data_IF_989833871684
#
_entry.id   IF_989833871684
#
_cell.length_a   1.000
_cell.length_b   1.000
_cell.length_c   1.000
_cell.angle_alpha   90.00
_cell.angle_beta   90.00
_cell.angle_gamma   90.00
#
_symmetry.space_group_name_H-M   'P 1'
#
loop_
_entity.id
_entity.type
_entity.pdbx_description
1 polymer ?
#
# COMPACT_ATOMS: atom_id res chain seq x y z
N UNK A 1 -40.87 -16.34 -31.73
CA UNK A 1 -39.28 -15.75 -31.31
C UNK A 1 -38.83 -16.95 -30.00
N UNK A 2 -38.08 -17.69 -30.22
CA UNK A 2 -36.81 -18.43 -29.00
C UNK A 2 -36.36 -17.55 -27.81
N UNK A 3 -37.18 -17.46 -26.96
CA UNK A 3 -36.58 -16.37 -26.22
C UNK A 3 -35.64 -16.80 -25.41
N UNK A 4 -35.91 -18.39 -24.88
CA UNK A 4 -34.54 -19.37 -24.19
C UNK A 4 -33.32 -19.25 -25.18
N UNK A 5 -33.33 -19.47 -26.26
CA UNK A 5 -32.01 -19.27 -27.48
C UNK A 5 -31.66 -18.30 -27.57
N UNK A 6 -32.22 -16.97 -27.07
CA UNK A 6 -31.88 -15.52 -27.65
C UNK A 6 -31.03 -15.51 -26.24
N UNK A 7 -31.74 -16.02 -24.97
CA UNK A 7 -30.96 -15.45 -23.79
C UNK A 7 -29.98 -16.12 -23.80
N UNK A 8 -29.82 -17.42 -23.70
CA UNK A 8 -28.07 -18.60 -23.97
C UNK A 8 -27.30 -17.46 -25.09
N UNK A 9 -28.05 -16.86 -26.19
CA UNK A 9 -26.75 -16.49 -27.08
C UNK A 9 -26.23 -14.98 -26.36
N UNK A 10 -27.53 -14.04 -25.53
CA UNK A 10 -26.74 -13.01 -24.80
C UNK A 10 -25.16 -13.05 -23.83
N UNK A 11 -25.97 -14.56 -23.21
CA UNK A 11 -25.44 -14.95 -22.06
C UNK A 11 -23.83 -15.24 -22.58
N UNK A 12 -23.49 -16.28 -23.78
CA UNK A 12 -22.12 -16.45 -24.42
C UNK A 12 -21.86 -15.49 -25.19
N UNK A 13 -22.43 -14.40 -25.52
CA UNK A 13 -21.71 -12.69 -26.14
C UNK A 13 -21.25 -12.15 -25.00
N UNK A 14 -21.80 -12.09 -23.66
CA UNK A 14 -21.14 -11.08 -22.88
C UNK A 14 -20.28 -11.86 -21.93
N UNK A 15 -20.45 -13.41 -21.60
CA UNK A 15 -19.37 -13.98 -21.31
C UNK A 15 -18.11 -13.89 -21.98
N UNK A 16 -17.66 -13.81 -23.48
CA UNK A 16 -17.02 -14.27 -24.16
C UNK A 16 -15.91 -11.99 -24.43
N UNK A 17 -16.75 -11.64 -24.23
CA UNK A 17 -16.73 -10.08 -23.85
C UNK A 17 -15.65 -9.95 -22.40
N UNK A 18 -15.80 -10.67 -21.34
CA UNK A 18 -15.34 -10.38 -20.18
C UNK A 18 -13.81 -11.14 -20.04
N UNK A 19 -14.13 -12.37 -20.72
CA UNK A 19 -12.83 -13.21 -21.57
C UNK A 19 -11.98 -12.21 -22.45
N UNK A 20 -12.39 -11.59 -23.51
CA UNK A 20 -11.79 -10.79 -24.52
C UNK A 20 -10.71 -9.76 -23.58
N UNK A 21 -11.97 -9.12 -22.68
CA UNK A 21 -10.67 -7.60 -22.18
C UNK A 21 -9.84 -8.22 -21.17
N UNK A 22 -9.71 -8.97 -20.23
CA UNK A 22 -9.02 -10.11 -19.74
C UNK A 22 -7.98 -10.32 -20.38
N UNK A 23 -7.32 -11.13 -21.48
CA UNK A 23 -6.64 -11.20 -22.35
C UNK A 23 -5.43 -10.11 -23.13
N UNK A 24 -5.69 -9.25 -22.82
CA UNK A 24 -5.50 -7.84 -23.53
C UNK A 24 -4.06 -7.36 -22.42
N UNK A 25 -3.59 -8.11 -21.85
CA UNK A 25 -2.53 -7.87 -20.70
C UNK A 25 -1.45 -7.11 -21.57
N UNK A 26 -1.13 -6.87 -22.84
CA UNK A 26 0.11 -6.27 -23.46
C UNK A 26 -0.18 -5.04 -23.93
N UNK A 27 -1.54 -4.32 -24.03
CA UNK A 27 -2.12 -2.95 -24.25
C UNK A 27 -2.38 -2.81 -22.63
N UNK A 28 -1.73 -1.49 -21.86
CA UNK A 28 -2.41 -1.00 -21.36
C UNK A 28 -4.02 -0.13 -21.69
N UNK A 29 -5.19 -0.67 -22.14
CA UNK A 29 -6.49 -0.23 -22.52
C UNK A 29 -6.93 -0.21 -21.09
N UNK A 30 -7.11 1.33 -20.37
CA UNK A 30 -7.79 1.55 -19.39
C UNK A 30 -9.35 1.24 -19.77
N UNK A 31 -10.34 -0.29 -18.55
CA UNK A 31 -11.53 -0.68 -19.14
C UNK A 31 -12.23 0.19 -19.17
N UNK A 32 -13.17 0.55 -19.50
CA UNK A 32 -14.76 1.06 -19.46
C UNK A 32 -15.37 0.58 -18.16
N UNK A 33 -14.92 1.02 -16.94
CA UNK A 33 -15.59 0.79 -15.77
C UNK A 33 -17.59 0.82 -15.96
N UNK A 34 -17.49 1.78 -16.45
CA UNK A 34 -18.72 2.18 -16.42
C UNK A 34 -19.79 1.14 -17.18
N UNK A 35 -19.46 1.19 -18.47
CA UNK A 35 -19.56 -0.47 -19.23
C UNK A 35 -19.86 -1.74 -18.35
N UNK A 36 -19.00 -1.90 -17.66
CA UNK A 36 -18.53 -3.40 -17.22
C UNK A 36 -19.62 -3.25 -16.10
N UNK A 37 -19.26 -2.33 -15.23
CA UNK A 37 -20.59 -2.56 -13.82
C UNK A 37 -22.04 -2.81 -14.58
N UNK A 38 -22.22 -1.75 -15.52
CA UNK A 38 -23.45 -2.11 -16.06
C UNK A 38 -23.98 -3.22 -17.07
N UNK A 39 -22.81 -4.00 -17.64
CA UNK A 39 -23.22 -5.34 -18.02
C UNK A 39 -22.96 -6.61 -16.93
N UNK A 40 -22.18 -5.92 -15.83
CA UNK A 40 -22.60 -6.97 -14.89
C UNK A 40 -23.81 -7.35 -14.01
N UNK A 41 -24.41 -5.76 -13.76
CA UNK A 41 -25.66 -5.47 -13.59
C UNK A 41 -26.78 -6.29 -14.59
N UNK A 42 -26.72 -6.02 -15.54
CA UNK A 42 -27.45 -6.56 -16.62
C UNK A 42 -27.95 -7.92 -16.96
N UNK A 43 -26.25 -8.89 -16.60
CA UNK A 43 -26.52 -10.09 -16.51
C UNK A 43 -27.01 -10.50 -15.18
N UNK A 44 -26.69 -10.03 -14.10
CA UNK A 44 -27.90 -10.78 -12.94
C UNK A 44 -29.52 -10.46 -13.10
N UNK A 45 -29.79 -9.25 -13.52
CA UNK A 45 -31.33 -8.81 -13.85
C UNK A 45 -31.43 -9.78 -15.02
N UNK A 46 -31.23 -10.11 -15.94
CA UNK A 46 -31.44 -10.76 -17.05
C UNK A 46 -31.14 -12.02 -16.93
N UNK A 47 -30.80 -13.02 -15.66
CA UNK A 47 -29.94 -14.09 -15.42
C UNK A 47 -29.48 -14.80 -16.22
N UNK A 48 -28.20 -14.11 -16.69
CA UNK A 48 -26.87 -14.81 -17.61
C UNK A 48 -25.53 -15.26 -16.74
N UNK A 49 -26.01 -16.12 -16.23
CA UNK A 49 -25.20 -16.84 -15.24
C UNK A 49 -23.61 -16.93 -15.59
N UNK A 50 -23.32 -17.29 -16.91
CA UNK A 50 -22.12 -17.47 -16.93
C UNK A 50 -21.34 -16.07 -16.83
N UNK A 51 -22.21 -15.03 -18.11
CA UNK A 51 -21.68 -13.53 -17.83
C UNK A 51 -21.61 -13.07 -16.58
N UNK A 52 -22.47 -13.18 -15.98
CA UNK A 52 -22.90 -12.70 -14.42
C UNK A 52 -21.03 -13.10 -13.76
N UNK A 53 -21.41 -14.82 -13.32
CA UNK A 53 -19.75 -14.98 -12.66
C UNK A 53 -18.57 -14.51 -13.83
N UNK A 54 -18.35 -14.70 -14.72
CA UNK A 54 -17.17 -14.02 -15.33
C UNK A 54 -16.76 -12.55 -15.18
N UNK A 55 -18.22 -11.95 -15.11
CA UNK A 55 -17.92 -10.36 -14.93
C UNK A 55 -17.52 -10.01 -13.47
N UNK A 56 -18.11 -11.09 -12.97
CA UNK A 56 -17.82 -10.55 -11.36
C UNK A 56 -16.04 -10.91 -10.63
N UNK A 57 -15.93 -12.12 -11.67
CA UNK A 57 -14.21 -12.44 -11.18
C UNK A 57 -13.33 -11.30 -12.06
N UNK A 58 -13.92 -10.43 -13.09
CA UNK A 58 -13.54 -9.82 -14.02
C UNK A 58 -13.39 -8.12 -12.78
N UNK A 59 -14.39 -7.84 -12.04
CA UNK A 59 -14.92 -6.67 -11.12
C UNK A 59 -13.87 -7.14 -9.56
N UNK A 60 -13.59 -7.82 -9.78
CA UNK A 60 -13.19 -8.07 -8.78
C UNK A 60 -11.48 -8.46 -8.76
N UNK A 61 -10.87 -8.46 -9.87
CA UNK A 61 -9.34 -8.49 -10.76
C UNK A 61 -9.38 -6.61 -10.73
N UNK A 62 -9.90 -6.32 -11.20
CA UNK A 62 -9.65 -4.43 -11.05
C UNK A 62 -10.09 -3.98 -9.49
N UNK A 63 -11.09 -4.46 -9.20
CA UNK A 63 -10.86 -3.94 -7.70
C UNK A 63 -9.61 -4.28 -7.11
N UNK A 64 -8.71 -5.52 -6.65
CA UNK A 64 -7.80 -5.65 -6.31
C UNK A 64 -6.75 -5.39 -6.88
N UNK A 65 -6.77 -4.99 -8.12
CA UNK A 65 -5.74 -4.32 -8.93
C UNK A 65 -5.29 -2.96 -7.85
N UNK A 66 -3.14 -3.34 -8.07
CA UNK A 66 -2.70 -2.32 -6.94
C UNK A 66 -1.81 -1.02 -7.59
N UNK A 67 -1.99 -1.05 -8.88
CA UNK A 67 -1.76 -0.61 -10.22
C UNK A 67 -1.90 1.12 -9.89
N UNK A 68 -1.76 2.06 -9.88
CA UNK A 68 -2.25 3.38 -10.16
C UNK A 68 -1.84 4.34 -11.38
N UNK A 69 -3.11 5.24 -11.65
CA UNK A 69 -4.10 5.04 -11.10
C UNK A 69 -5.29 4.55 -11.60
N UNK A 70 -4.87 3.41 -11.95
CA UNK A 70 -5.81 2.09 -12.57
C UNK A 70 -6.47 1.34 -11.46
N UNK A 71 -7.61 0.44 -11.53
CA UNK A 71 -7.92 -0.95 -10.74
C UNK A 71 -8.99 0.12 -9.68
N UNK A 72 -9.02 0.25 -8.42
CA UNK A 72 -9.89 0.14 -7.68
C UNK A 72 -10.66 1.65 -7.39
N UNK A 73 -9.50 2.46 -8.17
CA UNK A 73 -9.56 4.05 -7.87
C UNK A 73 -10.57 4.41 -8.67
N UNK A 74 -10.58 3.13 -10.12
CA UNK A 74 -11.70 4.00 -11.03
C UNK A 74 -13.47 3.67 -10.55
N UNK A 75 -13.98 3.06 -9.33
CA UNK A 75 -14.76 3.00 -8.82
C UNK A 75 -15.20 4.76 -8.26
N UNK A 76 -16.59 4.92 -8.62
CA UNK A 76 -17.23 6.33 -8.42
C UNK A 76 -18.19 5.20 -7.17
N UNK A 77 -18.91 6.06 -6.22
CA UNK A 77 -19.91 6.03 -5.44
C UNK A 77 -21.18 5.27 -5.83
N UNK A 78 -21.57 5.96 -7.10
CA UNK A 78 -22.73 5.04 -8.17
C UNK A 78 -22.22 3.55 -8.29
N UNK A 79 -21.28 3.40 -9.16
CA UNK A 79 -20.80 2.32 -9.15
C UNK A 79 -21.00 1.29 -8.19
N UNK A 80 -20.59 1.83 -7.15
CA UNK A 80 -20.11 0.96 -5.80
C UNK A 80 -21.70 0.48 -5.31
N UNK A 81 -22.50 1.54 -5.17
CA UNK A 81 -24.37 1.27 -4.82
C UNK A 81 -24.32 0.31 -5.84
N UNK A 82 -24.48 -0.07 -7.06
CA UNK A 82 -24.91 -0.82 -7.84
C UNK A 82 -24.39 -2.02 -8.01
N UNK A 83 -22.97 -2.63 -7.50
CA UNK A 83 -21.80 -3.43 -7.06
C UNK A 83 -22.32 -4.05 -5.88
N UNK A 84 -22.58 -3.26 -5.26
CA UNK A 84 -22.47 -3.82 -3.62
C UNK A 84 -23.22 -4.85 -3.35
N UNK A 85 -24.71 -4.98 -3.97
CA UNK A 85 -25.38 -6.02 -3.54
C UNK A 85 -25.01 -7.26 -4.16
N UNK A 86 -24.31 -6.79 -5.59
CA UNK A 86 -24.09 -8.14 -6.53
C UNK A 86 -22.79 -8.58 -5.62
N UNK A 87 -21.86 -8.01 -5.25
CA UNK A 87 -20.54 -8.46 -4.54
C UNK A 87 -21.03 -9.52 -3.57
N UNK A 88 -21.82 -9.14 -2.47
CA UNK A 88 -22.70 -10.26 -1.61
C UNK A 88 -22.84 -11.37 -1.99
N UNK A 89 -23.47 -11.80 -3.18
CA UNK A 89 -23.64 -12.82 -3.76
C UNK A 89 -22.59 -13.45 -4.27
N UNK A 90 -21.47 -13.29 -4.62
CA UNK A 90 -20.43 -13.73 -5.12
C UNK A 90 -19.75 -14.68 -4.12
N UNK A 91 -19.22 -16.04 -4.27
CA UNK A 91 -18.42 -16.84 -3.15
C UNK A 91 -17.04 -16.37 -2.78
N UNK A 92 -16.48 -15.54 -3.78
CA UNK A 92 -14.88 -14.68 -3.24
C UNK A 92 -15.14 -13.73 -2.51
N UNK A 93 -16.31 -13.28 -2.11
CA UNK A 93 -16.88 -11.88 -0.86
C UNK A 93 -15.98 -11.88 0.36
N UNK A 94 -16.17 -12.61 1.26
CA UNK A 94 -15.81 -12.27 2.24
C UNK A 94 -14.11 -12.82 2.17
N UNK A 95 -13.33 -13.44 1.36
CA UNK A 95 -11.96 -13.29 1.31
C UNK A 95 -11.51 -11.89 0.67
N UNK A 96 -12.35 -11.84 0.06
CA UNK A 96 -12.00 -10.43 -0.94
C UNK A 96 -11.97 -9.28 -0.02
N UNK A 97 -12.95 -8.78 0.81
CA UNK A 97 -12.99 -7.79 1.69
C UNK A 97 -12.42 -7.91 2.82
N UNK A 98 -12.28 -9.02 3.33
CA UNK A 98 -11.17 -8.88 4.68
C UNK A 98 -9.91 -8.93 4.57
N UNK A 99 -9.70 -9.64 3.42
CA UNK A 99 -8.43 -9.49 3.15
C UNK A 99 -7.45 -8.72 2.16
N UNK A 100 -8.10 -8.35 1.00
CA UNK A 100 -8.16 -7.41 -0.09
C UNK A 100 -8.38 -5.72 0.36
N UNK A 101 -9.60 -5.73 0.23
CA UNK A 101 -9.97 -4.57 0.66
C UNK A 101 -10.24 -3.83 2.27
N UNK A 102 -9.67 -4.78 2.88
CA UNK A 102 -9.45 -4.14 4.24
C UNK A 102 -11.07 -3.36 4.89
N UNK A 103 -12.20 -4.46 4.53
CA UNK A 103 -13.70 -4.05 4.89
C UNK A 103 -13.88 -5.32 5.44
N UNK A 104 -14.78 -5.04 6.42
CA UNK A 104 -15.59 -6.29 7.32
C UNK A 104 -16.92 -7.14 5.47
N UNK A 105 -17.20 -7.84 5.64
CA UNK A 105 -17.87 -8.41 4.80
C UNK A 105 -19.59 -7.71 4.56
N UNK A 106 -19.66 -7.79 6.09
CA UNK A 106 -21.11 -7.26 6.80
C UNK A 106 -21.39 -5.89 6.36
N UNK A 107 -19.91 -5.06 5.81
CA UNK A 107 -20.30 -3.84 5.61
C UNK A 107 -21.16 -3.46 4.61
N UNK A 108 -20.25 -4.19 3.31
CA UNK A 108 -21.61 -4.45 1.97
C UNK A 108 -22.91 -4.07 2.05
N UNK A 109 -23.13 -4.30 3.08
CA UNK A 109 -24.64 -4.47 3.76
C UNK A 109 -25.32 -2.63 3.46
N UNK A 110 -24.05 -1.84 4.40
CA UNK A 110 -24.09 -0.43 5.00
C UNK A 110 -24.35 0.65 3.51
N UNK A 111 -25.39 1.18 3.86
CA UNK A 111 -25.33 2.27 2.78
C UNK A 111 -24.11 3.38 2.52
N UNK A 112 -23.34 3.35 3.81
CA UNK A 112 -22.19 4.26 3.78
C UNK A 112 -20.73 3.21 3.49
N UNK A 113 -21.08 1.89 2.90
CA UNK A 113 -20.38 1.54 2.35
C UNK A 113 -19.42 1.68 0.80
N UNK A 114 -20.45 2.95 -0.57
CA UNK A 114 -19.82 3.41 -1.34
C UNK A 114 -19.10 4.38 -0.89
N UNK A 115 -19.12 5.42 -0.09
CA UNK A 115 -18.71 6.68 0.36
C UNK A 115 -17.22 5.79 0.95
N UNK A 116 -17.39 4.97 1.86
CA UNK A 116 -16.24 4.90 2.51
C UNK A 116 -15.87 4.09 1.94
N UNK A 117 -15.72 2.87 0.69
CA UNK A 117 -15.31 2.55 -0.38
C UNK A 117 -14.18 3.37 -1.33
N UNK A 118 -14.92 4.48 -1.80
CA UNK A 118 -14.38 5.09 -2.45
C UNK A 118 -13.49 6.66 -1.98
N UNK A 119 -13.47 6.83 -0.09
CA UNK A 119 -13.09 7.33 0.47
C UNK A 119 -11.69 6.73 0.77
N UNK A 120 -11.80 6.08 0.68
CA UNK A 120 -10.41 4.58 1.50
C UNK A 120 -9.76 4.29 0.52
N UNK A 121 -9.74 4.15 -0.91
CA UNK A 121 -9.26 4.32 -2.40
C UNK A 121 -8.68 5.25 -2.43
N UNK A 122 -9.30 6.48 -2.30
CA UNK A 122 -8.49 7.94 -2.44
C UNK A 122 -7.49 8.72 -1.76
N UNK A 123 -7.90 7.77 -0.01
CA UNK A 123 -6.14 7.90 0.85
C UNK A 123 -5.59 6.95 0.56
N UNK A 124 -5.97 5.39 -0.07
CA UNK A 124 -4.57 4.64 -0.50
C UNK A 124 -3.80 4.95 -1.96
N UNK A 125 -4.73 5.72 -2.57
CA UNK A 125 -4.16 6.13 -4.26
C UNK A 125 -3.29 7.58 -3.38
N UNK A 126 -3.92 8.25 -2.95
CA UNK A 126 -2.52 9.68 -1.93
C UNK A 126 -1.64 9.18 -1.50
N UNK A 127 -1.46 8.26 -0.80
CA UNK A 127 -0.83 7.51 -0.14
C UNK A 127 0.11 6.90 -1.04
N UNK A 128 -0.05 5.99 -1.78
CA UNK A 128 0.77 5.24 -3.02
C UNK A 128 1.58 6.13 -4.17
N UNK A 129 1.05 7.45 -4.42
CA UNK A 129 1.23 8.44 -5.06
C UNK A 129 2.62 8.96 -3.92
N UNK A 130 2.53 9.70 -2.59
CA UNK A 130 3.05 10.28 -1.51
C UNK A 130 4.28 9.45 -1.54
N UNK A 131 4.17 8.48 -1.48
CA UNK A 131 5.35 7.55 -1.45
C UNK A 131 6.21 7.11 -2.89
N UNK A 132 5.97 7.38 -3.83
CA UNK A 132 6.33 7.24 -4.92
C UNK A 132 7.13 8.64 -5.30
N UNK A 133 6.74 9.76 -4.81
CA UNK A 133 7.14 11.38 -4.64
C UNK A 133 8.17 11.33 -3.73
N UNK A 134 8.53 10.43 -2.80
CA UNK A 134 9.23 10.84 -1.73
C UNK A 134 10.96 10.33 -2.36
N UNK A 135 11.79 11.44 -2.15
CA UNK A 135 13.58 10.73 -2.66
C UNK A 135 13.68 10.33 -1.16
N UNK A 136 13.83 11.27 -0.55
CA UNK A 136 14.70 11.21 0.97
C UNK A 136 13.28 11.39 2.51
N UNK A 137 13.86 10.61 3.44
CA UNK A 137 13.20 11.46 4.56
C UNK A 137 14.42 12.08 5.52
N UNK A 138 14.45 12.81 5.96
CA UNK A 138 14.94 13.64 6.74
C UNK A 138 14.43 13.76 7.96
N UNK A 139 15.70 12.96 8.64
CA UNK A 139 15.70 13.24 10.24
C UNK A 139 16.33 14.38 11.27
N UNK A 140 15.99 14.58 11.77
CA UNK A 140 16.09 15.71 12.61
C UNK A 140 16.45 15.21 14.19
N UNK A 141 16.76 15.03 15.29
CA UNK A 141 17.39 15.00 16.85
C UNK A 141 17.61 16.19 17.66
N UNK A 142 16.63 16.79 18.53
CA UNK A 142 17.03 18.31 19.30
C UNK A 142 18.19 17.65 20.61
N UNK A 143 18.92 16.59 20.51
CA UNK A 143 20.00 15.83 21.41
C UNK A 143 21.21 15.31 20.99
N UNK A 144 22.35 15.98 21.65
CA UNK A 144 23.62 15.75 20.93
C UNK A 144 24.02 14.35 21.58
N UNK A 145 23.96 13.78 22.09
CA UNK A 145 24.46 12.47 22.63
C UNK A 145 23.85 11.16 21.28
N UNK A 146 22.90 10.96 20.57
CA UNK A 146 22.60 10.30 19.67
C UNK A 146 21.71 10.76 18.60
N UNK A 147 22.91 11.85 17.67
CA UNK A 147 22.75 12.27 16.49
C UNK A 147 22.64 11.39 15.59
N UNK A 148 20.98 11.31 15.39
CA UNK A 148 20.50 10.52 13.67
C UNK A 148 20.40 11.51 12.82
N UNK A 149 20.93 12.75 12.69
CA UNK A 149 20.26 14.00 11.88
C UNK A 149 20.71 13.66 10.29
N UNK A 150 19.75 12.90 9.22
CA UNK A 150 20.45 12.53 8.24
C UNK A 150 19.19 12.55 6.90
N UNK A 151 19.72 12.64 6.20
CA UNK A 151 18.85 12.15 4.65
C UNK A 151 19.40 10.51 5.02
N UNK A 152 17.79 9.89 4.38
CA UNK A 152 17.65 8.43 4.32
C UNK A 152 16.96 8.05 3.37
N UNK A 153 17.08 7.35 2.06
CA UNK A 153 16.85 6.98 0.97
C UNK A 153 16.65 5.69 0.88
N UNK A 154 15.88 5.09 0.35
CA UNK A 154 14.99 3.35 0.25
C UNK A 154 13.21 3.53 0.12
N UNK A 155 12.74 2.95 0.45
CA UNK A 155 11.67 2.50 0.21
C UNK A 155 10.98 1.53 1.43
N UNK A 156 9.44 2.01 1.72
CA UNK A 156 8.88 1.00 2.46
C UNK A 156 9.04 -0.50 2.18
N UNK A 157 9.34 -1.14 3.49
CA UNK A 157 9.22 -0.73 4.76
C UNK A 157 10.91 -0.59 5.43
N UNK A 158 11.30 -0.02 4.26
CA UNK A 158 13.44 0.10 5.01
C UNK A 158 13.57 1.31 4.49
N UNK A 159 14.30 2.37 4.99
CA UNK A 159 15.19 3.60 4.54
C UNK A 159 15.88 3.62 5.49
N UNK A 160 17.44 3.62 4.71
CA UNK A 160 19.16 3.69 5.02
C UNK A 160 19.47 5.32 5.04
N UNK A 161 19.91 5.45 6.10
CA UNK A 161 21.22 6.31 5.91
C UNK A 161 22.21 6.37 4.88
N UNK A 162 22.49 6.89 4.03
CA UNK A 162 23.54 6.91 2.79
C UNK A 162 24.83 6.47 3.45
N UNK A 163 25.17 7.07 4.58
CA UNK A 163 26.51 6.87 4.92
C UNK A 163 26.16 6.23 6.83
N UNK A 164 27.75 5.41 6.87
CA UNK A 164 27.86 5.18 8.01
C UNK A 164 28.43 6.45 9.04
N UNK A 165 27.85 6.27 10.51
CA UNK A 165 28.00 7.72 11.13
C UNK A 165 28.62 7.55 12.11
N UNK A 166 29.79 8.30 12.76
CA UNK A 166 29.95 8.52 14.38
C UNK A 166 28.89 8.95 15.05
N UNK A 167 28.55 8.06 16.04
CA UNK A 167 27.66 8.46 17.23
C UNK A 167 28.64 8.06 18.16
N UNK A 168 28.69 9.18 19.16
CA UNK A 168 28.78 8.83 20.77
C UNK A 168 27.84 8.30 21.35
N UNK A 169 28.10 6.49 21.79
CA UNK A 169 27.33 5.70 22.30
C UNK A 169 28.10 5.54 23.30
N UNK A 170 27.84 5.21 24.67
CA UNK A 170 28.27 4.45 25.98
C UNK A 170 29.21 5.76 26.35
N UNK A 171 29.30 6.76 25.78
CA UNK A 171 30.47 7.89 26.11
C UNK A 171 31.63 7.46 24.98
N UNK A 172 31.59 5.65 24.31
CA UNK A 172 32.44 5.66 22.85
C UNK A 172 32.17 6.36 21.90
N UNK A 173 32.88 7.03 20.97
CA UNK A 173 32.48 6.75 19.56
C UNK A 173 32.70 5.63 18.39
N UNK A 174 31.85 5.34 18.16
CA UNK A 174 31.15 4.34 17.54
C UNK A 174 30.99 4.44 15.89
N UNK A 175 31.54 3.40 14.74
CA UNK A 175 31.06 3.81 14.13
C UNK A 175 29.25 2.89 13.77
N UNK A 176 28.20 4.18 13.21
CA UNK A 176 27.15 3.23 13.64
C UNK A 176 26.54 3.08 12.24
N UNK A 177 25.71 2.45 11.44
CA UNK A 177 24.95 3.05 10.72
C UNK A 177 23.41 2.89 11.17
N UNK A 178 22.25 3.39 10.33
CA UNK A 178 21.40 4.07 10.98
C UNK A 178 19.93 3.77 10.14
N UNK A 179 19.47 3.01 10.21
CA UNK A 179 18.15 2.18 9.21
C UNK A 179 16.71 3.05 10.03
N UNK A 180 15.74 3.24 9.49
CA UNK A 180 14.73 3.46 9.52
C UNK A 180 13.94 2.29 9.10
N UNK A 181 13.18 1.39 9.57
CA UNK A 181 12.47 0.07 9.32
C UNK A 181 11.55 -0.41 10.15
N UNK A 182 10.33 -1.02 9.39
CA UNK A 182 8.86 -1.47 10.59
C UNK A 182 9.60 -2.74 11.13
N UNK A 183 9.14 -2.45 12.36
CA UNK A 183 9.30 -3.55 13.28
C UNK A 183 7.49 -4.20 13.50
N UNK A 184 7.38 -5.26 14.52
CA UNK A 184 6.54 -6.17 14.88
C UNK A 184 5.13 -4.56 15.34
N UNK A 185 5.80 -3.77 16.52
CA UNK A 185 5.51 -2.80 16.72
C UNK A 185 5.07 -1.25 16.26
N UNK A 186 5.41 -1.66 15.11
CA UNK A 186 5.74 -0.13 14.40
C UNK A 186 7.23 -0.23 13.44
N UNK A 187 7.18 1.25 12.82
CA UNK A 187 8.56 2.34 13.04
C UNK A 187 9.58 2.32 13.67
N UNK A 188 10.73 1.74 13.46
CA UNK A 188 11.74 2.06 14.21
C UNK A 188 13.29 2.92 13.39
N UNK A 189 13.96 3.51 14.70
CA UNK A 189 15.22 3.68 14.60
C UNK A 189 15.92 2.71 15.31
N UNK A 190 16.66 1.94 14.38
CA UNK A 190 18.23 0.95 14.55
C UNK A 190 19.41 1.94 14.22
N UNK A 191 20.36 1.83 15.44
CA UNK A 191 21.44 1.85 15.55
C UNK A 191 22.16 0.45 15.64
N UNK A 192 22.93 0.02 14.04
CA UNK A 192 23.49 -0.99 14.04
C UNK A 192 25.22 -0.55 14.69
N UNK A 193 25.69 -1.49 15.44
CA UNK A 193 27.18 -0.86 16.00
C UNK A 193 27.80 -2.11 15.18
N UNK A 194 28.81 -1.31 14.06
CA UNK A 194 29.39 -1.84 13.22
C UNK A 194 31.12 -2.11 14.15
N UNK A 195 31.60 -3.23 13.98
CA UNK A 195 32.92 -3.42 14.64
C UNK A 195 33.95 -2.91 13.91
N UNK A 196 35.15 -2.68 14.89
CA UNK A 196 36.47 -2.52 13.97
C UNK A 196 36.69 -3.80 12.73
N UNK A 197 37.41 -2.69 11.54
CA UNK A 197 37.79 -4.13 10.39
C UNK A 197 38.30 -4.52 10.82
N UNK A 198 38.85 -6.06 10.49
CA UNK A 198 39.79 -7.14 10.51
C UNK A 198 40.86 -6.88 9.99
N UNK A 199 41.73 -7.37 9.99
CA UNK A 199 43.06 -7.73 9.10
C UNK A 199 42.93 -7.52 7.67
N UNK A 200 42.13 -8.55 6.78
CA UNK A 200 41.09 -8.35 5.48
C UNK A 200 40.80 -7.27 5.00
N UNK A 201 40.06 -6.20 6.14
CA UNK A 201 39.35 -4.80 5.96
C UNK A 201 38.20 -5.26 5.77
N UNK A 202 37.51 -6.18 6.44
CA UNK A 202 36.17 -6.69 6.55
C UNK A 202 35.26 -6.55 7.47
N UNK A 203 34.18 -6.07 7.80
CA UNK A 203 33.61 -6.39 9.42
C UNK A 203 33.54 -6.81 9.64
N UNK A 204 33.68 -7.27 10.92
CA UNK A 204 32.76 -8.81 11.08
C UNK A 204 31.37 -8.83 11.84
N UNK A 205 30.70 -9.35 10.85
CA UNK A 205 29.27 -9.46 10.77
C UNK A 205 28.70 -9.86 11.75
N UNK A 206 29.03 -10.99 12.10
CA UNK A 206 28.37 -11.95 13.12
C UNK A 206 28.57 -11.03 14.58
N UNK A 207 29.16 -9.88 14.65
CA UNK A 207 29.65 -8.94 15.65
C UNK A 207 28.50 -7.65 15.79
N UNK A 208 27.69 -7.64 14.63
CA UNK A 208 26.80 -6.57 14.52
C UNK A 208 25.38 -6.10 15.39
N UNK A 209 26.01 -5.34 16.81
CA UNK A 209 24.97 -4.81 17.54
C UNK A 209 24.12 -4.38 16.96
N UNK A 210 22.60 -5.02 16.96
CA UNK A 210 21.29 -3.41 16.73
C UNK A 210 20.88 -3.27 17.64
N UNK A 211 20.79 -1.89 17.92
CA UNK A 211 20.13 -1.05 19.21
C UNK A 211 19.12 -0.36 18.91
N UNK A 212 17.48 -0.40 19.40
CA UNK A 212 16.04 0.25 18.82
C UNK A 212 16.67 1.65 19.47
N UNK A 213 16.60 2.83 19.03
CA UNK A 213 17.12 4.13 19.88
C UNK A 213 15.75 4.61 19.95
N UNK A 214 14.48 4.72 18.96
CA UNK A 214 13.28 5.32 18.61
C UNK A 214 12.42 3.84 18.17
N UNK A 215 10.95 4.19 18.61
CA UNK A 215 10.14 3.72 17.95
C UNK A 215 8.80 4.19 17.99
N UNK A 216 8.18 4.08 17.08
CA UNK A 216 6.78 4.47 17.07
C UNK A 216 5.52 3.91 17.30
N UNK A 217 4.87 3.42 18.41
CA UNK A 217 4.00 2.38 18.73
C UNK A 217 2.83 2.40 17.67
N UNK A 218 1.96 1.39 17.65
CA UNK A 218 1.19 1.42 16.55
C UNK A 218 1.41 1.64 15.17
N UNK A 219 2.00 2.04 14.60
CA UNK A 219 2.64 2.68 13.32
C UNK A 219 3.16 1.45 12.20
N UNK A 220 2.81 -0.38 12.68
CA UNK A 220 2.87 -1.44 11.85
C UNK A 220 2.24 -1.39 10.44
N UNK A 221 0.98 -1.00 10.58
CA UNK A 221 0.44 -0.69 9.23
C UNK A 221 0.69 0.26 8.60
N UNK A 222 1.73 1.31 9.01
CA UNK A 222 2.08 2.97 8.43
C UNK A 222 2.77 2.29 7.55
N UNK A 223 2.67 3.00 5.54
CA UNK A 223 3.99 2.37 5.00
C UNK A 223 5.00 3.52 4.72
N UNK A 224 4.61 4.85 5.71
CA UNK A 224 5.77 5.56 5.95
C UNK A 224 6.03 5.83 7.48
N UNK A 225 7.27 6.50 7.48
CA UNK A 225 7.26 6.22 8.95
C UNK A 225 6.59 7.72 9.33
N UNK A 226 6.26 7.41 10.61
CA UNK A 226 4.99 8.92 10.94
C UNK A 226 6.02 10.19 11.39
N UNK A 227 5.37 11.12 11.39
CA UNK A 227 6.12 12.51 11.58
C UNK A 227 6.09 12.55 13.35
N UNK A 228 5.06 12.24 14.35
CA UNK A 228 4.92 12.26 15.44
C UNK A 228 5.36 10.85 15.66
N UNK A 229 4.52 11.10 17.57
CA UNK A 229 4.36 9.87 18.15
C UNK A 229 5.79 9.17 18.20
N UNK A 230 6.85 9.75 17.60
CA UNK A 230 8.29 8.97 18.74
C UNK A 230 8.40 8.44 20.21
N UNK A 231 8.95 7.60 20.48
CA UNK A 231 9.46 7.43 22.09
C UNK A 231 10.76 7.06 21.95
N UNK A 232 11.19 7.38 23.19
CA UNK A 232 12.62 6.96 22.85
C UNK A 232 12.65 5.56 23.40
N UNK A 233 13.69 4.45 22.81
CA UNK A 233 13.28 3.06 23.01
C UNK A 233 14.60 2.90 23.81
N UNK A 234 15.81 3.82 23.93
CA UNK A 234 17.07 3.56 24.63
C UNK A 234 17.24 4.85 25.45
N UNK A 235 17.89 4.81 26.86
CA UNK A 235 17.76 5.58 27.65
C UNK A 235 18.52 6.99 27.38
N UNK A 236 19.24 6.74 26.96
CA UNK A 236 20.70 7.42 25.10
C UNK A 236 19.94 8.40 24.01
N UNK A 237 18.62 8.24 24.06
CA UNK A 237 17.80 8.25 22.12
C UNK A 237 16.72 9.58 23.03
N UNK A 238 17.23 10.58 23.92
CA UNK A 238 16.68 11.07 24.21
C UNK A 238 16.66 12.40 23.41
N UNK A 239 15.51 13.37 23.78
CA UNK A 239 14.96 14.71 22.68
C UNK A 239 13.80 14.11 21.60
N UNK A 240 13.30 15.16 21.01
CA UNK A 240 12.38 15.33 19.99
C UNK A 240 12.83 14.84 19.06
N UNK A 241 12.14 13.93 18.15
CA UNK A 241 12.65 13.59 16.72
C UNK A 241 11.59 13.90 15.99
N UNK A 242 12.08 14.81 14.79
CA UNK A 242 11.09 15.68 13.77
C UNK A 242 11.76 14.50 12.53
N UNK A 243 10.36 14.19 11.73
CA UNK A 243 10.54 13.42 10.54
C UNK A 243 10.23 14.39 9.40
N UNK A 244 10.89 14.63 8.36
CA UNK A 244 10.50 15.35 7.07
C UNK A 244 10.67 14.64 6.18
N UNK A 245 9.52 14.69 5.21
CA UNK A 245 9.52 13.83 3.50
C UNK A 245 10.03 15.09 2.60
N UNK A 246 11.30 14.79 2.46
CA UNK A 246 11.78 15.46 0.95
C UNK A 246 11.15 14.67 -0.55
N UNK A 247 10.69 15.51 -1.00
CA UNK A 247 9.88 15.25 -2.55
C UNK A 247 11.06 15.06 -4.01
N UNK A 248 10.87 14.04 -4.62
CA UNK A 248 11.55 14.03 -6.00
C UNK A 248 11.26 15.62 -6.67
N UNK A 249 12.51 16.36 -6.96
CA UNK A 249 12.51 17.93 -7.66
C UNK A 249 12.02 17.50 -8.92
N UNK A 250 11.82 17.48 -9.68
CA UNK A 250 10.85 17.05 -11.23
C UNK A 250 9.58 17.18 -11.19
N UNK A 251 9.34 18.17 -12.79
CA UNK A 251 7.59 18.39 -12.87
C UNK A 251 6.56 17.69 -12.95
N UNK A 252 5.64 17.67 -12.36
CA UNK A 252 4.32 16.86 -12.56
C UNK A 252 3.31 17.66 -13.70
N UNK A 253 3.88 16.75 -14.75
CA UNK A 253 2.42 17.14 -16.09
C UNK A 253 1.41 16.13 -15.49
N UNK A 254 0.57 16.54 -14.63
CA UNK A 254 -0.72 15.69 -14.70
C UNK A 254 -1.11 15.78 -16.26
N UNK A 255 -1.21 14.64 -16.73
CA UNK A 255 -2.08 14.59 -18.25
C UNK A 255 -3.29 14.10 -17.45
#
# INVERSE_FOLDING_TARGET
YDFGGGRKLCDLILFDYFKSVRKDESVMVVPDVDFIVASVVLADEANLGKAFEEGMKFIWEIMNCMYVPVGRTMFSEEHMKNLAPLLEKSTDAIYMCERRLKCRYGDLKSDTFPIAFVKNCSNWLTHHIMCNFISRIKVSSSYLYCVVDGDYEGRPPEFCANAQRKVRWDGVLNNVSIELRTKEEGWAIILKTIPPLDEEGEPDHDSIVETIAWKAPHSGNMPLPPSKGWISAHPRARGELKIAYILKEGEVELW
#
